data_IF_469305552927
#
_entry.id   IF_469305552927
#
_cell.length_a   1.000
_cell.length_b   1.000
_cell.length_c   1.000
_cell.angle_alpha   90.00
_cell.angle_beta   90.00
_cell.angle_gamma   90.00
#
_symmetry.space_group_name_H-M   'P 1'
#
loop_
_entity.id
_entity.type
_entity.pdbx_description
1 polymer ?
#
# COMPACT_ATOMS: atom_id res chain seq x y z
N UNK A 1 -19.30 -6.26 17.27
CA UNK A 1 -18.60 -5.95 16.80
C UNK A 1 -17.47 -6.03 16.88
N UNK A 2 -16.33 -5.19 16.04
CA UNK A 2 -15.13 -5.86 16.45
C UNK A 2 -14.24 -4.96 17.22
N UNK A 3 -13.22 -6.07 18.27
CA UNK A 3 -12.98 -5.75 18.95
C UNK A 3 -11.31 -6.00 19.09
N UNK A 4 -10.79 -5.42 19.09
CA UNK A 4 -8.92 -5.01 19.03
C UNK A 4 -7.76 -5.08 20.18
N UNK A 5 -8.29 -6.53 20.79
CA UNK A 5 -7.49 -6.66 22.07
C UNK A 5 -6.02 -6.73 21.94
N UNK A 6 -5.30 -6.75 20.70
CA UNK A 6 -3.81 -6.96 20.50
C UNK A 6 -4.21 -6.08 19.09
N UNK A 7 -3.00 -4.36 19.34
CA UNK A 7 -3.06 -3.90 17.91
C UNK A 7 -1.77 -4.52 17.64
N UNK A 8 -0.75 -5.68 17.67
CA UNK A 8 -0.36 -6.29 16.85
C UNK A 8 -0.56 -7.17 16.13
N UNK A 9 -1.69 -7.68 16.60
CA UNK A 9 -2.55 -8.21 15.48
C UNK A 9 -3.37 -7.75 14.46
N UNK A 10 -3.77 -6.34 14.49
CA UNK A 10 -4.38 -5.13 13.05
C UNK A 10 -3.55 -5.33 12.52
N UNK A 11 -3.39 -4.90 11.37
CA UNK A 11 -2.51 -4.25 10.09
C UNK A 11 -3.52 -3.38 9.53
N UNK A 12 -4.74 -2.83 10.07
CA UNK A 12 -5.20 -1.13 9.51
C UNK A 12 -5.41 -1.64 8.12
N UNK A 13 -5.99 -2.51 7.58
CA UNK A 13 -6.18 -3.25 6.47
C UNK A 13 -7.73 -2.54 6.15
N UNK A 14 -8.36 -1.42 6.67
CA UNK A 14 -9.69 -0.44 6.29
C UNK A 14 -11.12 -1.95 6.38
N UNK A 15 -10.90 -3.04 5.94
CA UNK A 15 -11.86 -3.91 5.96
C UNK A 15 -13.11 -3.52 6.87
N UNK A 16 -12.80 -3.83 7.87
CA UNK A 16 -13.82 -3.90 8.76
C UNK A 16 -14.63 -1.95 8.91
N UNK A 17 -13.98 -0.92 8.35
CA UNK A 17 -14.26 0.31 8.13
C UNK A 17 -15.16 0.60 6.75
N UNK A 18 -14.48 -0.48 5.81
CA UNK A 18 -15.74 -0.15 4.57
C UNK A 18 -16.89 -0.93 4.28
N UNK A 19 -17.06 -2.04 5.25
CA UNK A 19 -18.25 -3.16 5.38
C UNK A 19 -19.18 -2.35 6.14
N UNK A 20 -18.61 -1.39 7.06
CA UNK A 20 -20.00 -1.00 7.96
C UNK A 20 -21.04 -0.44 7.88
N UNK A 21 -22.57 -0.87 7.81
CA UNK A 21 -22.99 -0.28 6.95
C UNK A 21 -23.71 1.04 7.52
N UNK A 22 -23.54 1.21 9.22
CA UNK A 22 -23.71 2.83 9.89
C UNK A 22 -22.84 3.62 10.10
N UNK A 23 -21.77 3.03 9.55
CA UNK A 23 -20.54 4.25 9.41
C UNK A 23 -19.83 4.52 10.56
N UNK A 24 -20.22 3.53 11.50
CA UNK A 24 -20.04 4.01 12.77
C UNK A 24 -18.33 3.34 13.17
N UNK A 25 -17.36 3.22 12.18
CA UNK A 25 -15.35 3.03 13.03
C UNK A 25 -15.16 4.06 11.56
N UNK A 26 -14.30 4.74 12.37
CA UNK A 26 -13.36 5.19 12.16
C UNK A 26 -11.99 4.91 11.84
N UNK A 27 -10.61 4.76 11.06
CA UNK A 27 -9.67 4.84 11.14
C UNK A 27 -8.87 5.62 11.93
N UNK A 28 -8.14 5.46 12.79
CA UNK A 28 -7.86 6.59 13.37
C UNK A 28 -6.08 5.90 13.88
N UNK A 29 -5.11 6.94 13.88
CA UNK A 29 -3.59 6.87 14.49
C UNK A 29 -3.69 6.50 15.80
N UNK A 30 -2.61 5.82 16.14
CA UNK A 30 -2.20 6.12 17.52
C UNK A 30 -0.93 6.64 17.82
N UNK A 31 0.00 6.33 18.90
CA UNK A 31 1.42 7.38 19.42
C UNK A 31 1.93 6.95 18.32
N UNK A 32 1.92 6.13 17.65
CA UNK A 32 2.84 5.80 16.81
C UNK A 32 2.75 6.08 14.97
N UNK A 33 1.83 6.40 14.91
CA UNK A 33 1.09 6.81 13.97
C UNK A 33 0.15 5.70 12.75
N UNK A 34 0.20 4.73 13.63
CA UNK A 34 -0.69 3.39 13.00
C UNK A 34 -2.01 3.26 13.13
N UNK A 35 -2.88 3.07 11.46
CA UNK A 35 -3.98 3.20 11.45
C UNK A 35 -4.62 2.17 12.22
N UNK A 36 -5.80 1.65 13.19
CA UNK A 36 -6.54 1.14 14.17
C UNK A 36 -8.28 1.55 13.65
N UNK A 37 -9.18 0.68 14.04
CA UNK A 37 -10.62 0.73 14.03
C UNK A 37 -10.79 2.07 15.33
N UNK A 38 -11.59 2.21 15.32
CA UNK A 38 -12.36 3.10 16.53
C UNK A 38 -13.71 2.88 16.22
N UNK A 39 -14.10 2.66 16.72
CA UNK A 39 -15.86 2.00 17.19
C UNK A 39 -16.83 3.37 17.92
N UNK A 40 -17.93 4.03 17.19
CA UNK A 40 -18.70 4.57 17.73
C UNK A 40 -20.22 3.49 18.65
N UNK A 41 -19.84 2.95 19.88
CA UNK A 41 -20.70 2.27 20.39
C UNK A 41 -22.11 2.80 20.26
N UNK A 42 -22.64 4.05 20.30
CA UNK A 42 -23.91 4.78 20.37
C UNK A 42 -24.77 4.37 19.16
N UNK A 43 -23.65 3.92 17.77
CA UNK A 43 -24.26 4.19 16.77
C UNK A 43 -24.55 2.19 16.22
N UNK A 44 -23.62 1.61 16.61
CA UNK A 44 -23.43 0.16 16.32
C UNK A 44 -24.49 -0.55 16.41
N UNK A 45 -25.43 -1.75 15.40
CA UNK A 45 -26.11 -2.24 15.41
C UNK A 45 -25.38 -3.30 15.86
N UNK A 46 -24.22 -3.81 16.09
CA UNK A 46 -23.65 -5.03 16.45
C UNK A 46 -24.03 -6.05 15.63
N UNK A 47 -24.12 -5.65 14.02
CA UNK A 47 -24.21 -6.88 13.00
C UNK A 47 -23.14 -7.75 12.95
N UNK A 48 -22.18 -7.50 13.59
CA UNK A 48 -20.93 -8.66 13.52
C UNK A 48 -19.50 -8.38 11.76
N UNK A 49 -20.66 -7.87 10.78
CA UNK A 49 -19.83 -8.18 9.63
C UNK A 49 -18.42 -7.37 9.81
N UNK A 50 -17.99 -6.46 10.58
CA UNK A 50 -16.16 -6.00 10.91
C UNK A 50 -15.41 -7.30 11.01
N UNK A 51 -16.04 -8.18 11.85
CA UNK A 51 -15.40 -9.19 12.38
C UNK A 51 -15.42 -10.27 11.20
N UNK A 52 -16.66 -10.55 10.70
CA UNK A 52 -16.80 -11.77 9.89
C UNK A 52 -15.54 -11.31 8.61
N UNK A 53 -15.36 -10.00 8.34
CA UNK A 53 -14.58 -9.86 6.89
C UNK A 53 -13.30 -9.31 7.22
N UNK A 54 -12.77 -9.89 8.39
CA UNK A 54 -11.43 -9.61 9.32
C UNK A 54 -10.54 -10.21 8.62
N UNK A 55 -9.51 -10.30 7.46
CA UNK A 55 -8.43 -11.27 7.15
C UNK A 55 -7.77 -12.11 8.51
N UNK A 56 -7.62 -11.53 10.04
CA UNK A 56 -7.12 -11.53 10.42
C UNK A 56 -7.96 -12.84 11.50
N UNK A 57 -9.14 -12.46 11.99
CA UNK A 57 -10.21 -13.30 12.54
C UNK A 57 -11.22 -13.28 11.98
N UNK A 58 -11.53 -13.69 10.64
CA UNK A 58 -12.61 -14.10 9.80
C UNK A 58 -12.51 -15.18 9.36
N UNK A 59 -13.10 -15.47 8.14
CA UNK A 59 -13.10 -16.64 7.23
C UNK A 59 -11.89 -16.37 6.40
N UNK A 60 -11.88 -18.11 6.83
CA UNK A 60 -10.11 -17.73 5.16
C UNK A 60 -10.59 -18.17 3.87
N UNK A 61 -10.25 -17.10 3.37
CA UNK A 61 -10.81 -17.19 1.82
C UNK A 61 -9.75 -18.70 1.08
N UNK A 62 -11.04 -19.28 0.44
CA UNK A 62 -10.32 -20.54 -0.03
C UNK A 62 -8.68 -20.16 -0.51
N UNK A 63 -8.12 -21.41 -0.01
CA UNK A 63 -6.64 -21.01 -0.89
C UNK A 63 -6.65 -22.05 -2.24
N UNK A 64 -5.27 -21.55 -2.97
CA UNK A 64 -4.89 -21.80 -4.18
C UNK A 64 -4.72 -23.87 -3.91
N UNK A 65 -5.13 -24.41 -4.65
CA UNK A 65 -4.42 -25.90 -4.52
C UNK A 65 -3.57 -26.27 -5.08
N UNK A 66 -2.40 -25.16 -5.84
CA UNK A 66 -1.36 -25.49 -6.94
C UNK A 66 -1.07 -23.63 -7.04
N UNK A 67 0.57 -23.36 -6.61
CA UNK A 67 0.80 -22.19 -7.06
C UNK A 67 1.76 -22.63 -8.11
N UNK A 68 1.82 -21.78 -9.54
CA UNK A 68 2.64 -22.25 -10.09
C UNK A 68 3.93 -20.79 -10.24
N UNK A 69 4.96 -21.49 -9.50
CA UNK A 69 6.16 -20.55 -9.43
C UNK A 69 7.13 -19.96 -10.58
N UNK A 70 7.40 -18.19 -10.75
CA UNK A 70 8.16 -18.14 -12.40
C UNK A 70 9.39 -17.73 -11.11
N UNK A 71 10.30 -17.23 -12.13
CA UNK A 71 11.10 -16.22 -11.85
C UNK A 71 11.15 -15.29 -12.87
N UNK A 72 10.89 -14.26 -13.40
CA UNK A 72 10.21 -12.91 -13.67
C UNK A 72 11.50 -11.41 -13.84
N UNK A 73 11.70 -11.45 -15.14
CA UNK A 73 12.44 -9.88 -15.30
C UNK A 73 12.34 -9.42 -16.30
N UNK A 74 11.70 -7.86 -16.02
CA UNK A 74 11.45 -7.27 -17.31
C UNK A 74 12.91 -6.83 -17.90
N UNK A 75 12.58 -6.86 -19.62
CA UNK A 75 13.37 -6.51 -20.02
C UNK A 75 14.02 -5.39 -20.88
N UNK A 76 13.19 -4.62 -19.86
CA UNK A 76 13.69 -2.70 -20.23
C UNK A 76 14.16 -2.17 -18.85
N UNK A 77 15.37 -2.43 -19.14
CA UNK A 77 16.33 -1.92 -18.12
C UNK A 77 16.05 -0.22 -17.46
N UNK A 78 15.16 0.16 -18.15
CA UNK A 78 14.72 1.83 -17.35
C UNK A 78 13.54 1.59 -16.29
N UNK A 79 12.73 0.28 -17.19
CA UNK A 79 11.89 -0.31 -16.30
C UNK A 79 12.15 -0.25 -14.78
N UNK A 80 13.13 -1.41 -15.14
CA UNK A 80 14.10 -2.05 -13.94
C UNK A 80 14.41 -1.12 -13.12
N UNK A 81 15.29 0.14 -13.42
CA UNK A 81 15.80 0.96 -12.99
C UNK A 81 14.75 1.96 -11.63
N UNK A 82 13.64 1.58 -12.25
CA UNK A 82 12.65 2.64 -11.41
C UNK A 82 11.69 1.51 -10.56
N UNK A 83 11.64 0.22 -10.61
CA UNK A 83 10.80 -0.41 -9.81
C UNK A 83 11.87 -0.64 -8.78
N UNK A 84 11.52 -1.88 -7.85
CA UNK A 84 12.31 -2.45 -6.19
C UNK A 84 12.85 -3.43 -6.93
N UNK A 85 12.38 -4.43 -7.63
CA UNK A 85 12.66 -5.64 -7.88
C UNK A 85 12.82 -5.51 -10.08
N UNK A 86 12.52 -6.85 -10.22
CA UNK A 86 12.79 -7.33 -11.46
C UNK A 86 11.84 -6.47 -12.81
N UNK A 87 10.28 -5.44 -11.75
CA UNK A 87 9.38 -4.70 -12.81
C UNK A 87 8.35 -5.57 -13.00
N UNK A 88 7.67 -6.85 -12.62
CA UNK A 88 6.86 -6.97 -12.73
C UNK A 88 5.80 -6.81 -12.84
N UNK A 89 5.32 -5.84 -11.46
CA UNK A 89 4.34 -4.66 -11.53
C UNK A 89 4.42 -3.51 -12.49
N UNK A 90 5.26 -3.30 -12.95
CA UNK A 90 5.12 -1.95 -14.17
C UNK A 90 4.67 -2.63 -15.18
N UNK A 91 4.98 -4.23 -15.86
CA UNK A 91 4.57 -4.63 -16.96
C UNK A 91 2.88 -5.05 -16.66
N UNK A 92 2.59 -5.58 -15.88
CA UNK A 92 0.76 -6.03 -15.08
C UNK A 92 0.05 -4.58 -15.35
N UNK A 93 0.57 -3.53 -14.42
CA UNK A 93 0.09 -2.23 -14.33
C UNK A 93 -0.06 -1.61 -15.86
N UNK A 94 0.99 -1.67 -16.99
CA UNK A 94 0.98 -1.04 -18.13
C UNK A 94 -0.18 -1.87 -19.16
N UNK A 95 -0.07 -3.32 -18.74
CA UNK A 95 -1.06 -4.11 -19.16
C UNK A 95 -2.64 -3.50 -19.32
N UNK A 96 -3.07 -3.48 -18.17
CA UNK A 96 -4.09 -3.26 -17.52
C UNK A 96 -4.77 -1.43 -17.77
N UNK A 97 -3.72 -0.55 -17.54
CA UNK A 97 -3.92 0.52 -18.50
C UNK A 97 -3.93 0.24 -20.05
N UNK A 98 -3.24 -0.02 -20.68
CA UNK A 98 -3.25 -0.68 -22.21
C UNK A 98 -4.69 -1.06 -22.34
N UNK A 99 -5.58 -1.59 -21.62
CA UNK A 99 -6.98 -2.01 -21.99
C UNK A 99 -7.60 -1.28 -21.35
N UNK A 100 -7.17 -0.09 -21.04
CA UNK A 100 -8.11 1.40 -20.43
C UNK A 100 -9.03 0.81 -19.23
N UNK A 101 -8.35 -0.25 -18.30
CA UNK A 101 -8.45 -0.68 -17.19
C UNK A 101 -8.42 0.69 -16.17
N UNK A 102 -7.49 0.58 -14.74
CA UNK A 102 -7.10 1.43 -13.82
C UNK A 102 -6.46 0.21 -12.86
N UNK A 103 -5.37 0.92 -12.45
CA UNK A 103 -4.54 0.61 -11.54
C UNK A 103 -4.45 0.67 -10.16
N UNK A 104 -4.76 0.42 -9.17
CA UNK A 104 -4.51 1.19 -7.86
C UNK A 104 -3.65 0.48 -6.38
N UNK A 105 -2.46 1.41 -6.36
CA UNK A 105 -1.63 0.98 -6.04
C UNK A 105 -0.95 2.65 -4.86
N UNK A 106 0.34 1.81 -4.16
CA UNK A 106 0.80 2.97 -3.20
C UNK A 106 1.45 3.97 -3.90
N UNK A 107 1.04 5.10 -4.00
CA UNK A 107 2.21 6.24 -3.87
C UNK A 107 2.25 7.19 -2.74
N UNK A 108 2.40 8.71 -3.08
CA UNK A 108 2.47 9.71 -1.95
C UNK A 108 1.38 10.83 -2.65
N UNK A 109 0.72 11.30 -0.91
CA UNK A 109 -0.07 12.52 -1.47
C UNK A 109 1.32 13.70 -2.02
N UNK A 110 0.89 14.82 -1.53
CA UNK A 110 0.98 16.14 -1.70
C UNK A 110 2.07 16.53 -0.80
N UNK A 111 1.68 15.92 0.86
CA UNK A 111 2.53 16.05 1.99
C UNK A 111 3.91 15.00 2.23
N UNK A 112 3.84 14.30 1.24
CA UNK A 112 4.61 12.93 1.04
C UNK A 112 4.24 11.58 1.92
N UNK A 113 2.56 11.58 2.77
CA UNK A 113 2.14 10.46 3.04
C UNK A 113 2.02 9.91 2.00
N UNK A 114 2.22 8.18 2.32
CA UNK A 114 1.91 7.07 1.85
C UNK A 114 1.04 6.80 1.90
N UNK A 115 0.18 6.55 0.56
CA UNK A 115 -1.71 6.24 0.33
C UNK A 115 -1.53 5.82 -0.57
N UNK A 116 -2.35 4.45 -0.89
CA UNK A 116 -3.16 3.84 -1.84
C UNK A 116 -3.69 5.07 -3.04
N UNK A 117 -3.70 4.94 -4.02
CA UNK A 117 -4.45 5.69 -5.01
C UNK A 117 -4.83 5.21 -6.38
N UNK A 118 -5.56 5.68 -6.97
CA UNK A 118 -5.84 5.49 -8.58
C UNK A 118 -5.15 5.97 -9.57
N UNK A 119 -4.95 4.99 -10.94
CA UNK A 119 -4.53 5.53 -11.96
C UNK A 119 -4.64 4.94 -12.92
N UNK A 120 -5.10 5.84 -14.16
CA UNK A 120 -6.35 5.67 -15.16
C UNK A 120 -5.22 5.51 -16.41
N UNK A 121 -3.70 6.23 -16.30
CA UNK A 121 -3.17 6.51 -17.34
C UNK A 121 -1.71 5.73 -16.98
N UNK A 122 -0.67 5.64 -17.75
CA UNK A 122 1.02 5.47 -17.42
C UNK A 122 1.21 6.63 -16.98
N UNK A 123 1.00 8.33 -17.13
CA UNK A 123 1.17 9.56 -16.32
C UNK A 123 0.64 9.62 -14.80
N UNK A 124 0.09 8.54 -14.62
CA UNK A 124 -0.22 8.77 -13.32
C UNK A 124 0.14 8.04 -12.55
N UNK A 125 1.50 7.15 -13.06
CA UNK A 125 2.22 5.74 -12.10
C UNK A 125 3.31 6.59 -11.56
N UNK A 126 3.80 7.53 -11.70
CA UNK A 126 5.39 8.21 -11.46
C UNK A 126 5.77 7.85 -10.44
N UNK A 127 5.15 8.33 -9.33
CA UNK A 127 5.43 8.01 -7.90
C UNK A 127 4.79 6.57 -7.38
N UNK A 128 4.12 5.88 -8.35
CA UNK A 128 3.53 4.31 -7.98
C UNK A 128 4.56 3.36 -7.90
N UNK A 129 5.96 3.78 -8.64
CA UNK A 129 6.59 2.48 -8.96
C UNK A 129 7.63 2.45 -8.06
N UNK A 130 8.43 1.34 -7.18
CA UNK A 130 9.08 1.16 -6.26
C UNK A 130 8.14 0.78 -5.20
N UNK A 131 9.08 0.24 -4.14
CA UNK A 131 8.22 0.16 -2.59
C UNK A 131 8.74 1.37 -1.78
N UNK A 132 7.38 1.79 -0.71
CA UNK A 132 7.06 2.58 0.20
C UNK A 132 7.52 1.50 1.35
N UNK A 133 8.42 1.63 2.02
CA UNK A 133 8.24 0.78 3.49
C UNK A 133 7.69 1.70 4.66
N UNK A 134 6.64 1.94 4.59
CA UNK A 134 5.42 2.82 5.89
C UNK A 134 3.98 2.49 5.16
N UNK A 135 3.65 2.10 6.49
CA UNK A 135 2.00 2.03 6.49
C UNK A 135 1.33 3.10 5.61
N UNK A 136 0.52 2.57 4.64
CA UNK A 136 0.02 3.20 3.43
C UNK A 136 -1.47 3.60 3.93
N UNK A 137 -2.01 4.87 3.80
CA UNK A 137 -3.47 5.00 3.88
C UNK A 137 -4.58 4.34 3.00
N UNK A 138 -5.52 3.40 3.17
CA UNK A 138 -6.13 3.11 2.54
C UNK A 138 -7.50 3.75 2.00
N UNK A 139 -7.46 4.93 3.02
CA UNK A 139 -8.80 5.83 2.81
C UNK A 139 -10.40 5.00 2.61
N UNK A 140 -10.71 5.77 1.20
CA UNK A 140 -12.03 4.99 0.65
C UNK A 140 -11.80 3.61 -0.32
N UNK A 141 -10.61 4.15 -0.64
CA UNK A 141 -10.50 2.93 -1.66
C UNK A 141 -10.97 1.81 -2.10
N UNK A 142 -11.35 0.86 -0.80
CA UNK A 142 -11.89 -0.31 -0.82
C UNK A 142 -13.51 0.27 -1.97
N UNK A 143 -14.13 1.24 -0.89
CA UNK A 143 -15.38 1.69 -1.08
C UNK A 143 -15.36 1.97 -2.73
N UNK A 144 -14.35 2.36 -3.65
CA UNK A 144 -14.48 3.10 -4.50
C UNK A 144 -14.28 2.54 -5.63
N UNK A 145 -12.97 1.31 -5.44
CA UNK A 145 -13.04 -0.04 -6.16
C UNK A 145 -14.23 -0.87 -6.23
N UNK A 146 -14.93 -1.28 -5.51
CA UNK A 146 -16.30 -1.80 -5.09
C UNK A 146 -16.97 -0.97 -6.00
N UNK A 147 -17.67 0.19 -6.18
CA UNK A 147 -18.55 1.22 -7.25
C UNK A 147 -17.83 0.55 -8.94
N UNK A 148 -16.09 0.75 -9.09
CA UNK A 148 -16.12 0.77 -10.00
C UNK A 148 -16.37 -1.08 -10.56
N UNK A 149 -16.23 -1.84 -9.59
CA UNK A 149 -16.43 -3.14 -10.20
C UNK A 149 -17.96 -3.40 -10.06
N UNK A 150 -18.25 -2.95 -9.99
CA UNK A 150 -20.55 -2.71 -10.45
C UNK A 150 -20.65 -2.67 -11.48
N UNK A 151 -19.70 -1.24 -12.33
CA UNK A 151 -20.17 -1.22 -13.46
C UNK A 151 -19.61 -2.49 -14.74
N UNK A 152 -18.46 -3.29 -13.82
CA UNK A 152 -18.29 -4.29 -14.62
C UNK A 152 -17.59 -4.29 -16.27
N UNK A 153 -17.37 -3.14 -16.35
CA UNK A 153 -16.89 -2.97 -17.86
C UNK A 153 -15.23 -3.10 -17.38
N UNK A 154 -14.44 -2.78 -17.03
CA UNK A 154 -12.98 -2.50 -17.43
C UNK A 154 -12.12 -3.49 -16.62
N UNK A 155 -10.73 -4.10 -16.61
CA UNK A 155 -9.91 -4.68 -15.60
C UNK A 155 -9.74 -3.68 -14.84
N UNK A 156 -9.66 -4.41 -13.64
CA UNK A 156 -8.86 -3.65 -12.52
C UNK A 156 -7.89 -4.20 -11.70
N UNK A 157 -6.68 -3.23 -11.70
CA UNK A 157 -5.98 -4.12 -10.52
C UNK A 157 -5.36 -3.57 -9.30
N UNK A 158 -5.78 -4.00 -8.14
CA UNK A 158 -5.24 -3.76 -7.17
C UNK A 158 -3.69 -4.17 -6.62
N UNK A 159 -3.28 -3.44 -5.71
CA UNK A 159 -1.61 -4.13 -5.55
C UNK A 159 -1.69 -3.55 -3.71
N UNK A 160 -1.39 -4.17 -2.93
CA UNK A 160 -0.78 -3.85 -1.75
C UNK A 160 -0.16 -4.95 -0.91
N UNK A 161 -0.25 -4.54 0.11
CA UNK A 161 0.54 -6.04 1.24
C UNK A 161 -0.96 -6.88 1.54
N UNK A 162 -0.42 -8.45 1.65
CA UNK A 162 -1.36 -9.38 1.72
C UNK A 162 -2.59 -9.46 2.44
N UNK A 163 -2.43 -8.73 4.11
CA UNK A 163 -3.56 -8.55 4.53
C UNK A 163 -4.37 -7.42 3.83
N UNK A 164 -4.14 -6.32 2.87
CA UNK A 164 -4.65 -5.56 2.21
C UNK A 164 -5.75 -5.85 0.96
N UNK A 165 -4.54 -6.99 0.17
CA UNK A 165 -5.21 -7.90 -1.00
C UNK A 165 -6.81 -8.49 -0.10
N UNK A 166 -6.38 -9.48 0.67
CA UNK A 166 -7.10 -10.47 1.08
C UNK A 166 -8.48 -9.37 2.32
N UNK A 167 -7.96 -8.33 2.55
CA UNK A 167 -8.89 -7.60 3.12
C UNK A 167 -10.04 -7.01 2.03
N UNK A 168 -9.99 -6.38 1.02
CA UNK A 168 -10.20 -6.50 0.12
C UNK A 168 -11.21 -7.78 -0.90
N UNK A 169 -10.43 -8.50 -0.90
CA UNK A 169 -11.19 -9.89 -1.45
C UNK A 169 -12.42 -10.14 -0.20
N UNK A 170 -12.46 -9.85 0.50
CA UNK A 170 -13.47 -10.55 1.94
C UNK A 170 -14.18 -9.34 1.64
N UNK A 171 -14.50 -8.05 0.94
CA UNK A 171 -14.78 -7.13 1.07
C UNK A 171 -15.64 -6.85 -0.07
N UNK A 172 -15.12 -7.83 -1.31
CA UNK A 172 -15.73 -7.30 -2.61
C UNK A 172 -16.10 -8.63 -3.48
N UNK A 173 -15.65 -9.94 -2.64
CA UNK A 173 -15.64 -11.50 -3.45
C UNK A 173 -14.71 -11.78 -4.41
N UNK A 174 -14.12 -13.23 -3.96
CA UNK A 174 -13.14 -14.03 -4.87
C UNK A 174 -13.38 -13.76 -6.41
N UNK A 175 -15.02 -13.95 -6.57
CA UNK A 175 -15.54 -14.31 -8.08
C UNK A 175 -15.65 -12.94 -8.71
N UNK A 176 -14.42 -11.98 -8.82
CA UNK A 176 -14.82 -10.94 -9.46
C UNK A 176 -13.93 -10.92 -11.25
N UNK A 177 -14.24 -11.56 -11.86
CA UNK A 177 -13.02 -11.37 -13.39
C UNK A 177 -12.90 -10.03 -13.68
N UNK A 178 -13.46 -9.45 -13.12
CA UNK A 178 -12.45 -8.04 -13.35
C UNK A 178 -11.18 -7.80 -12.45
N UNK A 179 -11.45 -8.20 -11.32
CA UNK A 179 -10.54 -7.69 -10.71
C UNK A 179 -8.84 -8.56 -10.44
N UNK A 180 -8.40 -8.18 -10.59
CA UNK A 180 -6.41 -8.05 -10.71
C UNK A 180 -6.10 -8.10 -9.43
N UNK A 181 -4.99 -8.93 -8.49
CA UNK A 181 -4.87 -8.44 -7.02
C UNK A 181 -3.43 -9.09 -7.50
N UNK A 182 -2.33 -8.10 -6.71
CA UNK A 182 -1.12 -9.07 -6.66
C UNK A 182 -0.54 -8.32 -5.21
N UNK A 183 -0.15 -9.31 -4.14
CA UNK A 183 0.43 -8.93 -3.06
C UNK A 183 1.86 -8.72 -3.01
N UNK A 184 2.22 -8.17 -2.06
CA UNK A 184 4.00 -8.39 -2.08
C UNK A 184 4.06 -9.40 -0.91
N UNK A 185 5.54 -9.71 -1.22
CA UNK A 185 6.19 -10.57 0.27
C UNK A 185 6.34 -9.09 1.33
N UNK A 186 5.79 -9.43 2.59
CA UNK A 186 5.77 -8.37 3.13
C UNK A 186 6.23 -8.94 5.12
N UNK A 187 6.99 -8.38 5.41
CA UNK A 187 7.64 -8.61 6.95
C UNK A 187 6.67 -7.47 7.93
N UNK A 188 6.24 -6.93 7.37
CA UNK A 188 6.16 -5.61 8.55
C UNK A 188 6.21 -3.98 7.67
N UNK A 189 5.30 -2.89 8.55
CA UNK A 189 5.68 -1.72 7.97
C UNK A 189 6.14 -0.65 8.81
N UNK A 190 6.83 0.11 8.09
CA UNK A 190 7.27 0.92 9.15
C UNK A 190 6.38 1.96 9.73
N UNK A 191 6.73 2.45 11.21
CA UNK A 191 5.68 3.81 11.62
C UNK A 191 5.28 4.93 10.59
N UNK A 192 3.98 5.47 10.74
CA UNK A 192 3.89 6.47 9.43
C UNK A 192 4.79 8.00 10.20
N UNK A 193 4.35 8.16 11.56
CA UNK A 193 4.45 8.88 12.41
C UNK A 193 6.38 9.14 12.32
N UNK A 194 7.03 7.93 12.62
CA UNK A 194 8.27 7.85 12.75
C UNK A 194 8.70 8.42 11.06
N UNK A 195 8.58 8.03 9.94
CA UNK A 195 8.67 8.38 8.59
C UNK A 195 8.57 10.03 8.50
N UNK A 196 7.18 10.25 8.88
CA UNK A 196 6.79 11.88 8.75
C UNK A 196 7.82 13.00 9.73
N UNK A 197 8.30 12.13 10.88
CA UNK A 197 9.53 13.03 11.57
C UNK A 197 10.48 12.59 11.26
N UNK A 198 10.85 11.77 10.21
CA UNK A 198 12.39 11.50 9.62
C UNK A 198 12.02 12.59 8.31
N UNK A 199 10.97 13.02 7.51
CA UNK A 199 10.92 14.09 6.18
C UNK A 199 11.27 14.94 6.71
N UNK A 200 10.16 15.69 8.21
CA UNK A 200 10.09 16.31 8.58
C UNK A 200 11.88 17.32 9.21
N UNK A 201 12.35 16.16 9.46
CA UNK A 201 13.82 15.86 10.01
C UNK A 201 14.98 16.66 8.92
N UNK A 202 14.79 16.08 7.59
CA UNK A 202 16.16 15.84 6.63
C UNK A 202 15.54 17.26 5.70
N UNK A 203 13.94 18.11 5.70
CA UNK A 203 13.69 19.41 5.27
C UNK A 203 14.37 20.52 6.27
N UNK A 204 14.26 20.11 7.47
CA UNK A 204 14.97 21.57 8.19
C UNK A 204 16.37 20.93 8.12
N UNK A 205 17.09 19.91 8.34
CA UNK A 205 18.73 19.82 8.10
C UNK A 205 19.08 21.00 6.98
N UNK A 206 18.48 20.28 5.71
CA UNK A 206 18.85 21.02 4.29
C UNK A 206 18.54 22.16 4.04
N UNK A 207 17.26 22.45 4.78
CA UNK A 207 16.79 23.87 4.45
C UNK A 207 15.67 24.03 2.87
N UNK A 208 15.42 22.57 3.02
CA UNK A 208 14.77 22.55 1.93
C UNK A 208 13.76 21.51 1.60
N UNK A 209 12.37 21.74 0.61
CA UNK A 209 11.13 20.78 0.62
C UNK A 209 11.54 19.90 -0.06
N UNK A 210 11.21 18.65 0.43
CA UNK A 210 11.24 17.07 -0.41
C UNK A 210 10.34 16.90 -1.48
N UNK A 211 10.96 16.57 -2.84
CA UNK A 211 9.93 16.56 -3.97
C UNK A 211 9.30 14.75 -3.77
N UNK A 212 9.98 13.61 -3.21
CA UNK A 212 10.21 12.65 -3.94
C UNK A 212 10.95 11.42 -2.64
N UNK A 213 10.82 10.47 -2.26
CA UNK A 213 11.81 9.32 -1.79
C UNK A 213 11.70 8.24 -2.33
N UNK A 214 12.65 7.43 -2.72
CA UNK A 214 13.06 6.17 -3.35
C UNK A 214 13.81 5.08 -1.97
N UNK A 215 12.84 4.39 -1.46
CA UNK A 215 13.53 3.40 -1.09
C UNK A 215 14.12 2.85 -0.74
N UNK A 216 14.37 2.36 -2.45
CA UNK A 216 15.38 1.34 -2.77
C UNK A 216 15.92 1.83 -4.22
N UNK A 217 17.09 3.03 -4.39
CA UNK A 217 17.28 3.37 -5.72
C UNK A 217 18.83 2.20 -6.06
N UNK A 218 18.82 2.01 -7.32
CA UNK A 218 19.53 1.24 -8.06
C UNK A 218 21.02 1.63 -8.55
N UNK A 219 21.19 3.17 -8.19
CA UNK A 219 22.73 3.65 -8.53
C UNK A 219 24.14 2.40 -8.23
N UNK A 220 23.61 1.99 -7.52
CA UNK A 220 25.19 0.61 -7.22
C UNK A 220 24.55 -0.74 -7.56
N UNK A 221 23.31 -0.91 -8.58
CA UNK A 221 22.55 -2.03 -8.84
C UNK A 221 22.10 -2.49 -7.89
N UNK A 222 21.69 -4.21 -7.27
CA UNK A 222 20.68 -4.52 -6.31
C UNK A 222 21.67 -4.70 -4.81
N UNK A 223 22.86 -5.06 -4.88
CA UNK A 223 23.61 -5.01 -3.61
C UNK A 223 23.40 -4.11 -2.25
N UNK A 224 22.66 -3.29 -2.51
CA UNK A 224 23.06 -2.07 -1.82
C UNK A 224 21.13 -2.08 -1.25
N UNK A 225 21.11 -1.40 -0.34
CA UNK A 225 19.69 -1.01 -0.02
C UNK A 225 19.66 0.82 -0.05
N UNK A 226 19.63 1.20 -0.97
CA UNK A 226 19.92 2.93 -0.72
C UNK A 226 18.74 3.77 -1.31
N UNK A 227 18.95 4.84 -0.17
CA UNK A 227 17.65 5.76 -0.09
C UNK A 227 18.25 7.01 -1.01
N UNK A 228 17.60 7.38 -1.63
CA UNK A 228 17.60 8.70 -2.61
C UNK A 228 16.34 9.45 -1.76
N UNK A 229 16.48 10.85 -1.66
CA UNK A 229 15.68 12.08 -1.54
C UNK A 229 16.07 12.68 -2.40
N UNK A 230 15.14 13.44 -3.31
CA UNK A 230 15.05 14.48 -4.44
C UNK A 230 14.14 15.76 -3.69
N UNK A 231 15.04 17.10 -3.48
CA UNK A 231 14.48 17.88 -3.16
C UNK A 231 13.48 18.63 -4.54
N UNK A 232 12.76 19.95 -4.04
CA UNK A 232 12.15 20.25 -5.27
C UNK A 232 12.87 21.11 -5.87
N UNK A 233 14.26 21.83 -5.85
CA UNK A 233 15.10 22.31 -6.57
C UNK A 233 16.27 21.40 -7.52
N UNK A 234 15.58 20.12 -7.62
CA UNK A 234 16.19 18.96 -8.11
C UNK A 234 17.44 18.17 -7.51
N UNK A 235 17.95 18.87 -6.56
CA UNK A 235 19.30 18.57 -5.71
C UNK A 235 18.52 17.33 -5.05
N UNK A 236 19.61 16.33 -4.43
CA UNK A 236 19.47 15.15 -4.05
C UNK A 236 19.73 14.93 -3.40
N UNK A 237 19.71 13.93 -2.04
CA UNK A 237 20.94 13.25 -0.94
C UNK A 237 20.32 11.70 -1.29
N UNK A 238 21.64 11.50 -1.39
CA UNK A 238 22.16 10.01 -1.51
C UNK A 238 22.57 9.10 0.13
N UNK A 239 22.33 8.32 0.99
CA UNK A 239 22.49 8.08 1.99
C UNK A 239 22.62 5.85 1.64
N UNK A 240 23.85 6.13 2.54
CA UNK A 240 24.07 4.42 2.55
C UNK A 240 23.59 3.87 4.22
N UNK A 241 23.83 4.77 5.25
CA UNK A 241 24.39 4.90 6.47
C UNK A 241 22.98 5.55 7.70
N UNK A 242 22.90 7.00 7.09
CA UNK A 242 22.30 7.94 8.06
C UNK A 242 20.83 7.31 8.19
N UNK A 243 20.19 6.45 7.29
CA UNK A 243 18.65 6.75 7.17
C UNK A 243 18.14 5.07 7.77
N UNK A 244 18.64 5.19 9.51
CA UNK A 244 18.71 3.43 10.08
C UNK A 244 17.41 3.15 10.15
N UNK A 245 16.00 4.32 9.73
CA UNK A 245 14.86 4.10 9.67
C UNK A 245 14.49 2.87 8.98
N UNK A 246 14.88 2.33 7.66
CA UNK A 246 14.59 1.46 6.70
C UNK A 246 15.58 -0.31 7.45
N UNK A 247 16.70 -0.23 7.97
CA UNK A 247 16.79 -1.26 8.24
C UNK A 247 16.69 -1.40 9.78
N UNK A 248 16.19 -0.89 10.60
CA UNK A 248 15.59 -1.38 11.83
C UNK A 248 14.35 -2.27 12.11
N UNK A 249 13.21 -1.56 10.97
CA UNK A 249 11.54 -1.72 10.76
C UNK A 249 11.65 -2.98 10.32
N UNK A 250 12.52 -3.55 9.64
CA UNK A 250 12.66 -4.36 9.11
C UNK A 250 13.16 -6.25 9.61
N UNK A 251 13.35 -5.96 10.59
CA UNK A 251 14.26 -6.76 11.59
C UNK A 251 13.59 -7.13 13.35
N UNK A 252 12.21 -6.36 13.04
CA UNK A 252 11.48 -6.52 14.39
C UNK A 252 10.20 -7.33 14.28
#
# INVERSE_FOLDING_TARGET
MIIINDKKKCSGCTACYSVCPQRCIEMRQDDEGFYYPEIDTTKCINCGLCNEICPISGKQLPGFECAEIFACQNRNDNIRKISTSGGIFAAIASKILNMGGSVWAVGFDKDLTVIHKKATSLSEMDDMYGSKYVQSELRETFNEIKQELKKNEKPLLFVGTPCQVEGLLHYVGTDNGNLFTIDLVCYGVPSPKLYKKWIETIERKHKKKIKCVYFRDKKYGYAGVNIKIVFTDDSFLEDRIEVIFAKQCSLI
#
